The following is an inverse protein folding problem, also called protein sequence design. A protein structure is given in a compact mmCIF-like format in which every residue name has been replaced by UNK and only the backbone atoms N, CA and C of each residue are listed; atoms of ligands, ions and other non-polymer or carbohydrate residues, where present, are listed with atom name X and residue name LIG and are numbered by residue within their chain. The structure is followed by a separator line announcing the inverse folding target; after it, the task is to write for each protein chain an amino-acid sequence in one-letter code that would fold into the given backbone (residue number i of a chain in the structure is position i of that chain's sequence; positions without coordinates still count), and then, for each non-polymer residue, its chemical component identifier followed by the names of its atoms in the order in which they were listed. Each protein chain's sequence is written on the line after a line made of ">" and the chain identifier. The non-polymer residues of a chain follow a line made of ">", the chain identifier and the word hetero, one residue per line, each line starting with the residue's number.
data_IF_639230977393
#
_entry.id   IF_639230977393
#
_cell.length_a   1.000
_cell.length_b   1.000
_cell.length_c   1.000
_cell.angle_alpha   90.00
_cell.angle_beta   90.00
_cell.angle_gamma   90.00
#
_symmetry.space_group_name_H-M   'P 1'
#
loop_
_entity.id
_entity.type
_entity.pdbx_description
1 polymer ?
#
# COMPACT_ATOMS: atom_id res chain seq x y z
N UNK A 1 -2.10 -3.34 44.01
CA UNK A 1 -1.59 -3.72 42.65
C UNK A 1 -0.74 -2.30 42.85
N UNK A 2 0.35 -1.87 41.18
CA UNK A 2 1.06 -0.90 41.37
C UNK A 2 -0.10 0.41 40.07
N UNK A 3 0.01 1.52 40.39
CA UNK A 3 -0.85 2.21 39.77
C UNK A 3 0.08 2.17 38.24
N UNK A 4 -1.18 1.98 37.44
CA UNK A 4 -0.46 2.11 36.16
C UNK A 4 -0.93 3.83 35.18
N UNK A 5 -0.03 3.84 34.38
CA UNK A 5 0.00 5.50 34.05
C UNK A 5 -1.11 5.06 32.54
N UNK A 6 -1.95 5.54 32.22
CA UNK A 6 -2.39 5.84 30.66
C UNK A 6 -2.04 6.27 29.74
N UNK A 7 -1.01 7.29 30.18
CA UNK A 7 -0.71 8.36 29.26
C UNK A 7 0.75 8.33 29.39
N UNK A 8 1.18 7.93 28.03
CA UNK A 8 3.09 8.38 27.72
C UNK A 8 3.29 8.98 27.02
N UNK A 9 4.21 9.77 27.10
CA UNK A 9 4.66 10.38 26.06
C UNK A 9 6.36 10.81 25.74
N UNK A 10 6.51 11.12 24.38
CA UNK A 10 7.62 10.84 23.66
C UNK A 10 8.90 11.79 24.38
N UNK A 11 10.00 11.38 23.90
CA UNK A 11 10.96 12.36 24.32
C UNK A 11 11.75 12.95 22.90
N UNK A 12 12.76 13.94 23.33
CA UNK A 12 13.12 14.46 22.17
C UNK A 12 14.42 13.66 21.33
N UNK A 13 14.62 13.76 20.21
CA UNK A 13 16.07 13.40 19.49
C UNK A 13 15.56 12.02 18.40
N UNK A 14 14.63 12.37 18.02
CA UNK A 14 13.65 10.79 17.26
C UNK A 14 13.49 9.70 17.30
N UNK A 15 13.38 9.18 16.36
CA UNK A 15 11.75 7.95 17.32
C UNK A 15 12.64 6.59 17.72
N UNK A 16 13.95 6.57 17.74
CA UNK A 16 14.00 5.29 18.28
C UNK A 16 15.58 5.79 19.55
N UNK A 17 15.48 7.62 19.67
CA UNK A 17 16.77 7.97 20.64
C UNK A 17 16.04 8.23 22.30
N UNK A 18 14.81 7.65 22.67
CA UNK A 18 14.34 8.04 23.22
C UNK A 18 15.00 7.54 25.06
N UNK A 19 15.62 6.41 24.84
CA UNK A 19 16.60 6.23 25.85
C UNK A 19 17.72 6.73 25.49
N UNK A 20 18.75 7.34 24.58
CA UNK A 20 19.75 7.97 24.89
C UNK A 20 19.52 9.50 25.01
N UNK A 21 18.22 9.87 24.98
CA UNK A 21 17.72 11.27 25.66
C UNK A 21 17.34 11.25 27.39
N UNK A 22 17.02 9.93 27.53
CA UNK A 22 16.76 9.68 28.93
C UNK A 22 17.80 9.81 29.77
N UNK A 23 19.09 8.62 29.35
CA UNK A 23 20.30 8.62 29.60
C UNK A 23 20.96 10.11 30.17
N UNK A 24 20.91 10.84 28.93
CA UNK A 24 21.61 12.43 28.19
C UNK A 24 21.01 12.33 29.91
N UNK A 25 19.65 12.95 29.92
CA UNK A 25 19.08 13.65 31.34
C UNK A 25 19.28 13.23 32.64
N UNK A 26 19.40 11.92 33.06
CA UNK A 26 19.90 11.32 34.07
C UNK A 26 21.57 11.98 34.45
N UNK A 27 22.42 12.11 32.91
CA UNK A 27 23.85 12.52 32.92
C UNK A 27 23.66 13.83 33.45
N UNK A 28 23.02 14.54 33.14
CA UNK A 28 22.48 16.03 33.33
C UNK A 28 22.41 16.50 35.23
N UNK A 29 21.62 15.43 35.08
CA UNK A 29 20.99 15.52 36.86
C UNK A 29 22.21 14.84 37.93
N UNK A 30 22.67 14.01 37.32
CA UNK A 30 23.92 13.30 38.27
C UNK A 30 24.96 14.65 38.45
N UNK A 31 25.02 15.37 37.11
CA UNK A 31 26.11 16.10 37.30
C UNK A 31 26.03 17.73 37.57
N UNK A 32 24.45 18.32 37.12
CA UNK A 32 24.55 19.11 38.05
C UNK A 32 23.96 19.39 39.75
N UNK A 33 25.07 20.45 40.27
CA UNK A 33 24.44 20.20 41.93
C UNK A 33 22.95 21.51 42.14
N UNK A 34 22.14 20.46 42.61
CA UNK A 34 21.39 21.08 43.21
C UNK A 34 20.14 21.03 42.01
N UNK A 35 19.72 20.15 41.41
CA UNK A 35 19.38 20.51 39.49
C UNK A 35 18.11 20.94 40.12
N UNK A 36 17.15 21.99 40.11
CA UNK A 36 15.94 22.43 39.80
C UNK A 36 14.72 21.88 38.92
N UNK A 37 13.64 21.68 38.63
CA UNK A 37 12.73 21.77 37.62
C UNK A 37 13.04 22.57 36.32
N UNK A 38 13.24 24.04 37.12
CA UNK A 38 13.23 24.79 36.07
C UNK A 38 14.70 24.89 35.33
N UNK A 39 15.50 24.07 35.91
CA UNK A 39 16.87 24.03 35.29
C UNK A 39 17.08 23.22 34.20
N UNK A 40 16.17 21.91 34.29
CA UNK A 40 15.97 20.83 34.00
C UNK A 40 15.38 21.20 32.42
N UNK A 41 14.48 22.15 32.60
CA UNK A 41 13.13 22.64 31.76
C UNK A 41 13.93 23.19 30.49
N UNK A 42 14.89 24.57 31.12
CA UNK A 42 15.72 24.99 30.48
C UNK A 42 16.71 24.13 29.21
N UNK A 43 17.63 23.22 30.05
CA UNK A 43 18.08 21.80 29.65
C UNK A 43 17.62 21.47 28.26
N UNK A 44 16.59 20.85 28.77
CA UNK A 44 15.92 20.44 27.39
C UNK A 44 15.22 21.38 26.25
N UNK A 45 14.91 22.94 26.72
CA UNK A 45 14.58 23.51 26.03
C UNK A 45 15.98 23.68 25.34
N UNK A 46 17.21 24.30 25.46
CA UNK A 46 18.47 24.44 24.79
C UNK A 46 19.05 23.64 23.85
N UNK A 47 18.83 22.32 24.73
CA UNK A 47 19.54 21.01 24.15
C UNK A 47 18.89 20.32 22.87
N UNK A 48 17.68 20.25 23.05
CA UNK A 48 17.17 19.61 21.79
C UNK A 48 15.60 20.84 21.28
N UNK A 49 16.27 22.45 21.48
CA UNK A 49 15.74 23.55 20.74
C UNK A 49 14.08 22.99 20.58
N UNK A 50 13.29 22.71 21.54
CA UNK A 50 11.72 22.35 22.62
C UNK A 50 11.08 23.20 22.73
N UNK A 51 10.36 23.75 22.14
CA UNK A 51 9.14 24.39 23.00
C UNK A 51 8.89 24.32 24.02
N UNK A 52 8.13 25.35 25.45
CA UNK A 52 8.54 25.23 26.61
C UNK A 52 7.17 24.07 27.04
N UNK A 53 6.29 23.87 26.42
CA UNK A 53 4.71 23.35 26.27
C UNK A 53 5.53 21.41 26.14
N UNK A 54 6.34 21.01 25.33
CA UNK A 54 7.34 20.01 24.93
C UNK A 54 8.15 19.62 26.31
N UNK A 55 8.75 20.65 26.67
CA UNK A 55 9.71 20.35 27.48
C UNK A 55 8.85 19.97 28.85
N UNK A 56 8.15 20.66 29.37
CA UNK A 56 6.74 20.21 30.51
C UNK A 56 6.27 19.01 30.21
N UNK A 57 6.08 18.34 29.40
CA UNK A 57 5.87 16.90 28.85
C UNK A 57 7.28 15.24 29.12
N UNK A 58 7.97 16.44 28.85
CA UNK A 58 9.11 15.61 28.80
C UNK A 58 9.99 15.03 30.03
N UNK A 59 9.70 16.48 30.99
CA UNK A 59 9.84 16.04 32.67
C UNK A 59 8.78 15.54 33.17
N UNK A 60 7.60 15.19 32.77
CA UNK A 60 7.25 14.79 32.97
C UNK A 60 7.01 13.41 32.87
N UNK A 61 7.19 12.87 31.57
CA UNK A 61 7.79 11.16 31.44
C UNK A 61 8.70 10.54 32.22
N UNK A 62 9.95 12.00 32.28
CA UNK A 62 11.51 11.10 33.11
C UNK A 62 10.71 10.94 34.86
N UNK A 63 9.67 11.88 35.14
CA UNK A 63 8.95 11.63 36.35
C UNK A 63 8.47 10.51 36.52
N UNK A 64 7.79 10.15 35.71
CA UNK A 64 6.69 8.92 35.26
C UNK A 64 7.70 7.67 35.09
N UNK A 65 8.74 7.38 34.82
CA UNK A 65 9.48 6.58 34.72
C UNK A 65 9.80 6.24 35.99
N UNK A 66 9.81 7.07 37.13
CA UNK A 66 10.52 7.07 38.72
C UNK A 66 11.52 7.01 38.56
N UNK A 67 12.68 7.60 37.18
CA UNK A 67 13.96 7.96 37.65
C UNK A 67 14.74 8.94 38.48
N UNK A 68 13.81 9.90 38.28
CA UNK A 68 13.55 11.24 39.01
C UNK A 68 12.50 11.96 40.28
N UNK A 69 12.63 12.16 41.21
CA UNK A 69 11.23 13.19 41.84
C UNK A 69 11.56 14.41 41.69
N UNK A 70 10.96 15.63 42.10
CA UNK A 70 10.63 16.52 42.14
C UNK A 70 10.14 16.84 43.37
N UNK A 71 10.73 17.28 44.32
CA UNK A 71 10.36 17.73 45.79
C UNK A 71 9.10 18.62 46.15
N UNK A 72 8.65 19.44 46.95
CA UNK A 72 8.11 20.10 47.06
C UNK A 72 8.36 21.78 47.13
N UNK A 73 9.94 21.71 47.25
CA UNK A 73 10.81 22.94 46.37
C UNK A 73 11.24 22.85 45.06
N UNK A 74 10.25 21.97 44.46
CA UNK A 74 10.92 21.79 42.98
C UNK A 74 12.79 21.81 42.71
N UNK A 75 13.30 20.82 43.76
CA UNK A 75 14.10 20.03 43.73
C UNK A 75 14.45 18.34 43.27
N UNK A 76 15.09 18.28 42.08
CA UNK A 76 14.93 17.25 41.52
C UNK A 76 15.98 16.09 42.75
N UNK A 77 15.56 15.07 43.14
CA UNK A 77 16.45 13.80 43.06
C UNK A 77 16.20 12.54 42.99
N UNK A 78 17.27 12.10 42.16
CA UNK A 78 17.64 10.80 41.73
C UNK A 78 17.12 9.59 42.67
N UNK A 79 16.04 8.55 41.80
CA UNK A 79 15.81 7.49 42.50
C UNK A 79 16.81 6.36 42.68
N UNK A 80 16.24 5.56 43.11
CA UNK A 80 17.35 4.10 43.06
C UNK A 80 16.84 3.74 41.80
N UNK A 81 15.80 3.46 41.12
CA UNK A 81 16.15 3.27 39.98
C UNK A 81 16.83 4.22 39.27
N UNK A 82 16.61 5.10 38.93
CA UNK A 82 17.50 6.24 37.83
C UNK A 82 18.84 5.54 38.36
N UNK A 83 19.75 5.75 39.55
CA UNK A 83 20.83 5.47 39.90
C UNK A 83 21.36 4.25 38.91
N UNK A 84 20.49 3.09 39.27
CA UNK A 84 20.75 2.22 38.83
C UNK A 84 20.93 1.60 37.36
N UNK A 85 20.22 2.52 36.63
CA UNK A 85 19.52 2.91 35.08
C UNK A 85 21.38 3.75 35.22
N UNK A 86 21.43 4.46 35.68
CA UNK A 86 23.07 5.33 35.42
C UNK A 86 24.15 4.43 35.59
N UNK A 87 23.75 3.50 36.26
CA UNK A 87 25.68 2.53 36.21
C UNK A 87 25.13 1.22 35.92
N UNK A 88 24.15 1.34 34.94
CA UNK A 88 23.53 -0.20 33.90
C UNK A 88 24.70 -0.01 32.52
N UNK A 89 25.18 -1.48 32.16
CA UNK A 89 25.66 -1.29 30.93
C UNK A 89 24.33 -1.53 29.96
N UNK A 90 24.81 -0.86 28.59
CA UNK A 90 23.69 -0.51 27.32
C UNK A 90 22.49 -1.14 27.63
N UNK A 91 22.45 -2.97 27.39
CA UNK A 91 21.86 -4.10 27.16
C UNK A 91 20.80 -3.77 28.61
N UNK A 92 21.50 -3.91 29.79
CA UNK A 92 20.64 -4.39 30.94
C UNK A 92 19.84 -2.75 30.95
N UNK A 93 20.35 -1.47 30.72
CA UNK A 93 19.55 0.06 30.21
C UNK A 93 17.76 -0.81 30.01
N UNK A 94 18.50 -1.10 28.60
CA UNK A 94 17.21 -0.97 27.47
C UNK A 94 16.01 -2.51 28.28
N UNK A 95 16.55 -3.10 28.93
CA UNK A 95 15.85 -4.10 29.72
C UNK A 95 15.23 -3.57 30.80
N UNK A 96 15.86 -2.69 31.36
CA UNK A 96 15.22 -2.05 32.88
C UNK A 96 14.29 -1.46 32.68
N UNK A 97 14.27 -0.47 31.76
CA UNK A 97 13.14 0.84 30.94
C UNK A 97 12.00 -0.33 30.18
N UNK A 98 12.14 -1.11 29.61
CA UNK A 98 11.31 -2.31 29.11
C UNK A 98 10.06 -2.69 29.76
N UNK A 99 11.33 -3.34 30.96
CA UNK A 99 10.33 -3.82 31.98
C UNK A 99 10.00 -3.10 33.33
N UNK A 100 10.14 -1.64 33.33
CA UNK A 100 9.57 -0.62 33.63
C UNK A 100 8.22 -0.56 33.24
N UNK A 101 8.03 0.16 31.88
CA UNK A 101 7.30 0.26 30.83
C UNK A 101 6.10 -0.95 30.84
N UNK A 102 6.65 -2.24 30.75
CA UNK A 102 5.31 -3.32 30.25
C UNK A 102 4.74 -3.26 32.12
N UNK A 103 5.31 -2.92 33.31
CA UNK A 103 4.95 -3.47 34.43
C UNK A 103 4.13 -1.85 34.82
N UNK A 104 4.53 -0.73 34.55
CA UNK A 104 3.67 0.59 34.89
C UNK A 104 2.87 1.29 34.00
N UNK A 105 2.72 0.87 33.03
CA UNK A 105 1.91 1.29 31.70
C UNK A 105 1.10 1.08 30.75
N UNK A 106 -0.30 1.17 30.80
CA UNK A 106 -1.24 0.54 30.11
C UNK A 106 -0.93 0.20 28.85
N UNK A 107 -0.99 -1.34 28.18
CA UNK A 107 -0.97 -1.59 26.81
C UNK A 107 0.15 -1.87 26.41
N UNK A 108 1.22 -1.76 27.34
CA UNK A 108 2.89 -2.02 26.52
C UNK A 108 2.98 -3.70 26.23
N UNK A 109 2.02 -4.31 27.23
CA UNK A 109 2.09 -5.92 27.48
C UNK A 109 1.02 -6.45 26.07
N UNK A 110 -0.28 -5.24 26.01
CA UNK A 110 -0.97 -5.84 24.64
C UNK A 110 -0.42 -5.65 23.32
N UNK A 111 0.08 -4.68 23.43
CA UNK A 111 0.93 -4.77 22.22
C UNK A 111 2.09 -5.53 21.65
N UNK A 112 3.20 -5.71 23.03
CA UNK A 112 4.09 -7.17 22.90
C UNK A 112 3.39 -8.20 22.05
N UNK A 113 1.84 -8.87 22.53
CA UNK A 113 1.62 -9.90 22.15
C UNK A 113 1.13 -9.63 21.46
N UNK A 114 0.45 -8.21 20.70
CA UNK A 114 0.33 -8.62 19.42
C UNK A 114 1.27 -8.78 18.51
N UNK A 115 2.64 -8.03 18.38
CA UNK A 115 3.59 -8.26 17.84
C UNK A 115 4.35 -9.60 17.77
N UNK A 116 4.46 -10.00 18.90
CA UNK A 116 4.80 -11.44 19.15
C UNK A 116 3.88 -12.58 18.71
N UNK A 117 2.48 -12.49 18.17
CA UNK A 117 1.83 -13.26 17.80
C UNK A 117 1.86 -13.23 15.99
N UNK A 118 1.98 -11.62 15.99
CA UNK A 118 1.60 -11.30 13.99
C UNK A 118 2.47 -12.13 12.94
N UNK A 119 4.16 -13.06 13.60
CA UNK A 119 4.95 -13.53 12.67
C UNK A 119 5.58 -12.75 11.41
N UNK A 120 5.23 -11.45 11.22
CA UNK A 120 5.58 -10.33 9.97
C UNK A 120 5.79 -9.05 10.45
N UNK A 121 6.21 -8.26 10.16
CA UNK A 121 5.95 -6.52 10.31
C UNK A 121 4.63 -6.16 10.52
N UNK A 122 3.76 -5.54 11.55
CA UNK A 122 3.05 -4.60 11.93
C UNK A 122 2.90 -3.33 11.38
N UNK A 123 2.26 -3.14 10.57
CA UNK A 123 1.59 -1.37 10.87
C UNK A 123 0.51 -0.72 12.05
N UNK A 124 1.56 0.51 12.23
CA UNK A 124 1.10 1.17 13.90
C UNK A 124 -1.01 1.16 13.89
N UNK A 125 -1.30 1.24 12.16
CA UNK A 125 -2.62 1.26 12.02
C UNK A 125 -3.00 0.05 12.22
N UNK A 126 -2.91 -0.74 12.29
CA UNK A 126 -3.57 -2.52 12.08
C UNK A 126 -2.95 -2.77 13.82
N UNK A 127 -1.87 -2.34 14.12
CA UNK A 127 -2.44 -2.85 15.81
C UNK A 127 -3.15 -1.91 15.92
N UNK A 128 -3.49 -0.67 16.49
CA UNK A 128 -4.64 0.21 16.67
C UNK A 128 -5.94 -0.56 16.50
N UNK A 129 -6.39 -1.31 15.06
CA UNK A 129 -8.04 -1.85 14.73
C UNK A 129 -7.73 -2.84 15.64
N UNK A 130 -6.83 -4.26 15.96
CA UNK A 130 -6.69 -5.22 16.47
C UNK A 130 -6.98 -4.60 18.11
N UNK A 131 -6.21 -3.76 18.81
CA UNK A 131 -6.37 -3.64 20.12
C UNK A 131 -7.93 -2.37 20.42
N UNK A 132 -8.10 -1.87 19.46
CA UNK A 132 -9.61 -1.08 19.49
C UNK A 132 -10.83 -1.52 20.61
N UNK A 133 -10.87 -3.15 20.45
CA UNK A 133 -11.91 -3.68 21.85
C UNK A 133 -11.51 -3.71 23.29
N UNK A 134 -9.65 -3.74 23.02
CA UNK A 134 -9.27 -3.76 24.42
C UNK A 134 -8.62 -2.10 25.24
N UNK A 135 -8.86 -1.15 24.30
CA UNK A 135 -8.47 -0.14 24.49
C UNK A 135 -9.65 1.16 23.81
N UNK A 136 -11.00 0.95 24.38
CA UNK A 136 -11.90 1.35 23.35
C UNK A 136 -11.85 3.26 23.80
N UNK A 137 -11.39 3.71 24.81
CA UNK A 137 -11.44 5.12 24.81
C UNK A 137 -9.97 5.64 24.82
N UNK A 138 -9.23 4.95 23.37
CA UNK A 138 -7.95 5.52 22.96
C UNK A 138 -8.77 5.13 21.01
N UNK A 139 -9.68 6.46 21.27
CA UNK A 139 -10.02 6.84 20.00
C UNK A 139 -8.76 7.32 18.63
N UNK A 140 -7.60 7.54 18.84
CA UNK A 140 -6.74 8.16 18.60
C UNK A 140 -5.29 7.34 17.87
N UNK A 141 -4.52 6.86 17.33
CA UNK A 141 -3.48 6.47 16.74
C UNK A 141 -2.26 6.63 17.82
N UNK A 142 -2.28 7.80 18.18
CA UNK A 142 -1.15 8.88 19.14
C UNK A 142 -0.77 7.95 20.21
N UNK A 143 -1.71 7.35 20.96
CA UNK A 143 -1.54 6.29 21.65
C UNK A 143 -0.65 5.27 21.75
N UNK A 144 -0.96 4.43 20.72
CA UNK A 144 -0.63 3.64 20.03
C UNK A 144 1.13 3.58 19.91
N UNK A 145 1.11 4.80 18.73
CA UNK A 145 2.47 5.07 18.45
C UNK A 145 3.50 5.20 19.06
N UNK A 146 2.92 6.37 20.38
CA UNK A 146 3.91 6.80 21.57
C UNK A 146 4.66 5.13 22.41
N UNK A 147 3.57 3.98 22.36
CA UNK A 147 4.48 3.06 23.28
C UNK A 147 4.82 2.29 22.50
N UNK A 148 4.72 1.78 20.79
CA UNK A 148 5.70 1.43 19.92
C UNK A 148 7.00 2.17 19.88
N UNK A 149 6.98 3.55 19.53
CA UNK A 149 8.04 4.31 19.26
C UNK A 149 9.37 4.10 20.97
N UNK A 150 8.37 3.92 22.35
CA UNK A 150 9.10 3.72 23.22
C UNK A 150 9.73 2.19 23.21
N UNK A 151 8.91 0.98 22.84
CA UNK A 151 9.17 -0.12 22.64
C UNK A 151 10.44 -0.05 21.00
N UNK A 152 10.55 0.74 20.67
CA UNK A 152 11.83 0.70 19.46
C UNK A 152 12.91 1.07 20.23
N UNK A 153 12.58 2.35 20.91
CA UNK A 153 13.93 2.71 21.38
C UNK A 153 14.63 2.13 22.53
N UNK A 154 14.11 1.10 23.38
CA UNK A 154 14.56 0.05 24.72
C UNK A 154 14.63 -0.85 23.75
N UNK A 155 14.78 -1.50 21.89
CA UNK A 155 15.43 -2.42 21.38
C UNK A 155 14.37 -3.70 21.19
N UNK A 156 12.77 -3.51 22.23
CA UNK A 156 11.73 -4.51 21.80
C UNK A 156 11.06 -4.31 20.58
N UNK A 157 10.93 -3.09 20.11
CA UNK A 157 10.67 -3.44 18.72
C UNK A 157 11.48 -3.21 17.13
N UNK A 158 12.07 -3.27 16.28
CA UNK A 158 12.63 -3.01 15.30
C UNK A 158 11.33 -2.81 14.00
N UNK A 159 12.41 -1.18 13.47
CA UNK A 159 11.55 -0.37 12.58
C UNK A 159 11.95 -1.30 11.46
N UNK A 160 10.99 -1.82 10.53
CA UNK A 160 11.29 -2.48 9.12
C UNK A 160 11.22 -1.32 7.64
N UNK A 161 9.97 -0.77 7.70
CA UNK A 161 9.75 0.15 6.90
C UNK A 161 9.03 1.08 7.18
N UNK A 162 8.89 2.45 6.93
CA UNK A 162 8.27 3.69 7.32
C UNK A 162 7.41 3.20 9.16
N UNK A 163 5.82 2.89 9.16
CA UNK A 163 5.78 2.87 10.42
C UNK A 163 5.40 0.93 10.70
N UNK A 164 5.80 0.48 9.97
CA UNK A 164 6.04 -0.92 10.15
C UNK A 164 6.85 -1.32 10.80
N UNK A 165 7.05 -2.08 11.94
CA UNK A 165 7.53 -2.84 12.80
C UNK A 165 7.41 -4.40 13.19
N UNK A 166 8.78 -4.91 13.85
CA UNK A 166 8.69 -6.05 14.06
C UNK A 166 9.20 -6.38 15.88
N UNK A 167 8.70 -7.48 16.22
CA UNK A 167 9.30 -8.14 17.52
C UNK A 167 10.80 -8.17 17.20
N UNK A 168 11.52 -7.87 18.33
CA UNK A 168 13.05 -8.53 18.55
C UNK A 168 12.90 -9.38 19.36
N UNK A 169 14.36 -10.15 19.46
CA UNK A 169 14.72 -10.76 20.85
C UNK A 169 13.98 -10.68 22.12
N UNK A 170 14.33 -9.12 22.26
CA UNK A 170 14.25 -8.48 23.62
C UNK A 170 12.87 -8.28 23.91
N UNK A 171 11.62 -7.90 22.43
CA UNK A 171 10.60 -8.02 23.21
C UNK A 171 9.89 -9.45 23.29
N UNK A 172 10.40 -10.52 22.64
CA UNK A 172 9.69 -11.76 22.74
C UNK A 172 10.17 -12.16 24.85
N UNK A 173 11.42 -11.69 24.67
CA UNK A 173 11.33 -11.84 26.19
C UNK A 173 10.84 -11.53 26.74
N UNK A 174 10.47 -10.29 26.51
CA UNK A 174 9.39 -9.19 27.45
C UNK A 174 7.92 -9.66 27.52
N UNK A 175 7.87 -10.34 26.13
CA UNK A 175 6.36 -10.83 25.93
C UNK A 175 5.78 -12.04 27.26
N UNK A 176 7.28 -12.96 27.50
CA UNK A 176 6.92 -14.09 28.04
C UNK A 176 7.00 -13.55 29.33
N UNK A 177 7.45 -12.61 29.62
CA UNK A 177 7.05 -12.69 31.83
C UNK A 177 6.12 -11.31 31.79
N UNK A 178 5.53 -10.66 30.77
CA UNK A 178 4.43 -10.43 30.84
C UNK A 178 3.19 -10.40 29.81
N UNK A 179 2.49 -11.68 30.05
CA UNK A 179 1.88 -12.58 28.63
C UNK A 179 0.27 -12.06 28.80
N UNK A 180 -0.22 -11.98 27.77
CA UNK A 180 -1.72 -11.36 27.82
C UNK A 180 -2.48 -12.45 27.29
N UNK A 181 -2.52 -13.98 27.89
CA UNK A 181 -2.92 -15.23 27.03
C UNK A 181 -4.52 -14.79 26.31
N UNK A 182 -5.35 -14.20 27.15
CA UNK A 182 -6.54 -14.29 26.42
C UNK A 182 -6.41 -12.98 25.16
N UNK A 183 -5.76 -12.17 25.51
CA UNK A 183 -5.48 -11.41 24.00
C UNK A 183 -4.77 -12.62 23.12
N UNK A 184 -4.02 -13.12 23.25
CA UNK A 184 -3.44 -14.21 22.56
C UNK A 184 -4.38 -15.25 21.71
N UNK A 185 -5.34 -15.71 22.07
CA UNK A 185 -6.15 -16.56 22.11
C UNK A 185 -7.25 -15.58 20.98
N UNK A 186 -7.79 -14.35 21.50
CA UNK A 186 -8.42 -13.65 20.47
C UNK A 186 -8.38 -13.37 19.27
N UNK A 187 -6.68 -12.97 19.60
CA UNK A 187 -6.10 -12.21 17.86
C UNK A 187 -6.20 -13.60 16.72
N UNK A 188 -7.19 -13.17 16.01
CA UNK A 188 -7.70 -13.54 14.38
C UNK A 188 -6.63 -12.82 14.14
N UNK A 189 -5.33 -13.06 13.86
CA UNK A 189 -4.58 -12.27 12.62
C UNK A 189 -4.95 -13.32 11.46
N UNK A 190 -6.00 -12.80 10.35
CA UNK A 190 -6.11 -13.93 9.37
C UNK A 190 -4.80 -14.80 8.86
N UNK A 191 -4.70 -15.73 8.62
CA UNK A 191 -3.99 -16.87 8.09
C UNK A 191 -2.82 -15.42 7.33
N UNK A 192 -1.45 -15.79 6.61
CA UNK A 192 -0.79 -15.24 5.44
C UNK A 192 -1.88 -16.10 4.76
N UNK A 193 -3.32 -15.49 4.10
CA UNK A 193 -3.42 -15.47 2.73
C UNK A 193 -1.61 -15.47 2.40
N UNK A 194 -1.31 -16.46 2.10
CA UNK A 194 -0.72 -16.06 0.91
C UNK A 194 -0.85 -15.09 0.12
N UNK A 195 -0.36 -13.90 0.23
CA UNK A 195 -0.15 -12.62 -0.74
C UNK A 195 -0.29 -13.13 -1.97
N UNK A 196 -1.99 -12.71 -2.63
CA UNK A 196 -2.08 -14.00 -3.47
C UNK A 196 -1.54 -14.21 -5.14
N UNK A 197 -1.14 -14.81 -5.33
CA UNK A 197 0.05 -15.36 -6.20
C UNK A 197 1.10 -13.91 -6.45
N UNK A 198 1.24 -13.12 -6.39
CA UNK A 198 2.09 -12.25 -6.97
C UNK A 198 1.15 -11.89 -7.94
N UNK A 199 0.64 -10.82 -8.94
CA UNK A 199 -0.03 -10.96 -10.39
C UNK A 199 0.95 -11.45 -11.25
N UNK A 200 1.79 -11.48 -11.24
CA UNK A 200 2.97 -12.13 -12.02
C UNK A 200 3.02 -13.36 -12.07
N UNK A 201 3.07 -14.38 -10.87
CA UNK A 201 2.68 -15.63 -10.54
C UNK A 201 1.71 -16.07 -11.47
N UNK A 202 0.37 -15.01 -10.69
CA UNK A 202 -1.09 -15.77 -11.41
C UNK A 202 -1.13 -15.28 -12.81
N UNK A 203 -0.51 -14.20 -13.36
CA UNK A 203 0.05 -14.12 -14.76
C UNK A 203 0.92 -15.83 -15.81
N UNK A 204 1.32 -15.68 -15.18
CA UNK A 204 2.50 -16.44 -15.66
C UNK A 204 2.13 -17.60 -15.71
N UNK A 205 0.63 -18.07 -15.08
CA UNK A 205 0.14 -19.75 -14.84
C UNK A 205 -0.93 -19.47 -15.74
N UNK A 206 -1.60 -17.98 -16.30
CA UNK A 206 -2.66 -18.12 -16.88
C UNK A 206 -2.10 -18.02 -18.27
N UNK A 207 -0.84 -17.41 -18.62
CA UNK A 207 0.06 -16.98 -19.96
C UNK A 207 0.78 -18.55 -20.46
N UNK A 208 0.83 -19.78 -19.02
CA UNK A 208 1.38 -21.04 -19.25
C UNK A 208 0.25 -21.94 -20.00
N UNK A 209 -0.80 -21.65 -19.46
CA UNK A 209 -2.33 -22.81 -19.23
C UNK A 209 -2.38 -22.28 -20.75
N UNK A 210 -3.00 -20.83 -21.18
CA UNK A 210 -3.36 -20.76 -22.78
C UNK A 210 -2.36 -21.09 -23.71
N UNK A 211 -0.55 -21.04 -23.43
CA UNK A 211 -0.18 -21.24 -24.67
C UNK A 211 -0.22 -23.43 -25.04
N UNK A 212 -0.09 -23.49 -23.92
CA UNK A 212 -0.83 -25.40 -23.69
C UNK A 212 -1.34 -26.08 -24.02
N UNK A 213 -2.68 -25.27 -23.86
CA UNK A 213 -4.08 -25.67 -24.55
C UNK A 213 -4.45 -25.16 -25.49
N UNK A 214 -4.15 -24.30 -26.08
CA UNK A 214 -4.40 -24.14 -27.37
C UNK A 214 -3.40 -24.75 -28.40
N UNK A 215 -2.71 -25.45 -28.11
CA UNK A 215 -1.51 -26.92 -28.97
C UNK A 215 -2.86 -28.19 -28.59
N UNK A 216 -3.20 -28.50 -27.64
CA UNK A 216 -3.79 -29.28 -26.99
C UNK A 216 -5.20 -29.90 -27.62
N UNK A 217 -5.30 -30.07 -28.53
CA UNK A 217 -5.93 -30.27 -29.63
C UNK A 217 -7.18 -31.65 -29.39
N UNK A 218 -6.61 -32.38 -28.33
CA UNK A 218 -7.83 -33.69 -28.18
C UNK A 218 -8.45 -32.92 -26.31
N UNK A 219 -8.04 -31.46 -26.30
CA UNK A 219 -8.65 -31.52 -24.99
C UNK A 219 -9.63 -29.68 -25.27
N UNK A 220 -10.16 -29.59 -26.39
CA UNK A 220 -11.05 -28.40 -26.75
C UNK A 220 -11.51 -27.43 -25.79
N UNK A 221 -11.99 -28.16 -24.29
CA UNK A 221 -12.86 -27.49 -23.82
C UNK A 221 -11.71 -26.89 -22.10
N UNK A 222 -10.11 -27.35 -22.47
CA UNK A 222 -8.81 -26.48 -21.72
C UNK A 222 -8.67 -25.08 -22.25
N UNK A 223 -8.93 -25.27 -23.77
CA UNK A 223 -8.41 -23.92 -24.12
C UNK A 223 -9.27 -23.01 -23.37
N UNK A 224 -10.98 -23.68 -24.20
CA UNK A 224 -11.69 -22.69 -23.68
C UNK A 224 -11.97 -22.50 -22.10
N UNK A 225 -11.65 -23.01 -21.18
CA UNK A 225 -11.56 -22.72 -19.66
C UNK A 225 -10.24 -21.68 -19.77
N UNK A 226 -9.06 -21.82 -20.36
CA UNK A 226 -8.30 -20.90 -20.58
C UNK A 226 -8.12 -19.68 -20.53
N UNK A 227 -8.77 -19.69 -22.01
CA UNK A 227 -9.49 -18.41 -22.23
C UNK A 227 -10.52 -17.17 -21.58
N UNK A 228 -11.54 -18.05 -21.07
CA UNK A 228 -12.93 -17.81 -19.56
C UNK A 228 -11.78 -17.21 -18.35
N UNK A 229 -10.69 -18.24 -18.06
CA UNK A 229 -9.79 -17.70 -16.87
C UNK A 229 -8.77 -16.11 -17.41
N UNK A 230 -8.76 -15.76 -18.53
CA UNK A 230 -8.04 -14.70 -18.89
C UNK A 230 -9.18 -13.93 -19.23
N UNK A 231 -10.10 -13.80 -19.62
CA UNK A 231 -11.10 -12.70 -19.56
C UNK A 231 -11.80 -12.25 -17.87
N UNK A 232 -11.30 -13.19 -17.14
CA UNK A 232 -11.99 -13.16 -15.69
C UNK A 232 -11.14 -12.03 -15.38
N UNK A 233 -9.29 -12.33 -15.42
CA UNK A 233 -8.27 -11.53 -15.64
C UNK A 233 -8.58 -10.21 -16.04
N UNK A 234 -8.71 -9.75 -17.20
CA UNK A 234 -8.69 -8.74 -17.78
C UNK A 234 -10.34 -8.10 -16.97
N UNK A 235 -11.12 -8.48 -15.94
CA UNK A 235 -12.15 -7.55 -15.35
C UNK A 235 -13.22 -8.40 -16.17
N UNK A 236 -13.69 -8.96 -17.00
CA UNK A 236 -15.01 -9.43 -18.08
C UNK A 236 -15.83 -10.03 -16.85
N UNK A 237 -17.08 -10.10 -16.78
CA UNK A 237 -17.83 -11.05 -16.23
C UNK A 237 -17.81 -12.00 -17.92
N UNK A 238 -18.44 -13.66 -17.78
CA UNK A 238 -17.71 -14.67 -18.50
C UNK A 238 -18.62 -15.72 -17.99
N UNK A 239 -19.93 -15.64 -19.12
CA UNK A 239 -20.29 -17.06 -19.18
C UNK A 239 -20.19 -18.11 -19.71
N UNK A 240 -19.58 -19.48 -19.33
CA UNK A 240 -19.36 -20.76 -19.72
C UNK A 240 -20.34 -20.88 -20.65
N UNK A 241 -20.93 -21.28 -22.15
CA UNK A 241 -21.66 -21.87 -23.11
C UNK A 241 -21.25 -23.37 -23.45
N UNK A 242 -21.12 -24.16 -22.93
CA UNK A 242 -20.49 -25.56 -23.36
C UNK A 242 -21.37 -26.43 -24.11
N UNK A 243 -22.53 -25.72 -24.33
CA UNK A 243 -23.87 -27.29 -25.44
C UNK A 243 -23.50 -27.24 -26.73
N UNK A 244 -23.53 -28.15 -27.32
CA UNK A 244 -23.48 -28.25 -29.13
C UNK A 244 -23.93 -27.55 -29.48
N UNK A 245 -23.64 -26.43 -30.45
CA UNK A 245 -24.67 -25.59 -30.74
C UNK A 245 -25.01 -24.05 -30.65
N UNK A 246 -23.54 -23.68 -29.23
CA UNK A 246 -23.72 -22.24 -28.64
C UNK A 246 -22.54 -22.07 -28.94
N UNK A 247 -22.03 -20.57 -28.37
CA UNK A 247 -20.51 -20.29 -28.18
C UNK A 247 -19.86 -21.03 -27.11
N UNK A 248 -19.02 -21.01 -26.80
CA UNK A 248 -17.97 -21.28 -26.30
C UNK A 248 -18.15 -20.13 -24.80
N UNK A 249 -17.89 -19.21 -25.00
CA UNK A 249 -18.06 -18.37 -24.05
C UNK A 249 -18.73 -16.87 -24.75
N UNK A 250 -19.83 -16.38 -23.38
CA UNK A 250 -20.43 -15.15 -23.46
C UNK A 250 -19.46 -14.45 -22.56
N UNK A 251 -19.06 -13.07 -22.94
CA UNK A 251 -18.05 -12.02 -21.81
C UNK A 251 -19.04 -10.42 -22.07
N UNK A 252 -19.03 -10.20 -21.05
CA UNK A 252 -19.85 -8.69 -20.56
C UNK A 252 -19.22 -8.05 -19.85
N UNK A 253 -18.84 -6.47 -20.50
CA UNK A 253 -18.23 -5.58 -19.82
C UNK A 253 -19.58 -4.53 -19.31
N UNK A 254 -19.19 -4.20 -17.64
CA UNK A 254 -20.52 -2.94 -17.57
C UNK A 254 -19.30 -2.25 -16.87
N UNK A 255 -19.30 -0.52 -16.95
CA UNK A 255 -19.03 0.14 -16.40
C UNK A 255 -19.78 1.67 -16.05
N UNK A 256 -20.96 1.72 -14.58
CA UNK A 256 -21.81 2.04 -14.72
C UNK A 256 -22.65 2.12 -16.04
N UNK A 257 -23.13 2.98 -16.50
CA UNK A 257 -24.47 2.32 -17.43
C UNK A 257 -23.77 2.04 -18.76
N UNK A 258 -22.83 2.67 -19.42
CA UNK A 258 -22.06 1.61 -20.35
C UNK A 258 -21.94 0.27 -20.14
N UNK A 259 -22.12 -0.59 -21.54
CA UNK A 259 -22.22 -2.33 -21.07
C UNK A 259 -21.76 -2.01 -22.49
N UNK A 260 -20.83 -3.59 -23.06
CA UNK A 260 -21.16 -3.94 -24.00
C UNK A 260 -20.85 -5.43 -23.89
N UNK A 261 -21.14 -6.51 -24.88
CA UNK A 261 -21.32 -8.00 -24.36
C UNK A 261 -20.20 -8.50 -26.18
N UNK A 262 -19.82 -9.70 -26.10
CA UNK A 262 -19.08 -10.19 -26.83
C UNK A 262 -19.15 -11.89 -26.94
N UNK A 263 -19.66 -12.55 -27.81
CA UNK A 263 -19.00 -14.34 -28.15
C UNK A 263 -18.09 -14.41 -28.81
N UNK A 264 -17.54 -15.03 -27.68
CA UNK A 264 -15.98 -15.85 -27.87
C UNK A 264 -16.30 -17.11 -28.35
N UNK A 265 -15.44 -17.69 -29.32
CA UNK A 265 -15.14 -19.12 -29.85
C UNK A 265 -13.44 -19.20 -29.75
N UNK A 266 -13.50 -20.66 -28.53
CA UNK A 266 -11.82 -20.87 -28.99
C UNK A 266 -11.33 -21.59 -29.57
N UNK A 267 -10.81 -22.20 -30.60
CA UNK A 267 -10.30 -23.23 -31.56
C UNK A 267 -8.68 -23.28 -31.21
N UNK A 268 -8.52 -24.87 -30.88
CA UNK A 268 -7.14 -25.46 -30.51
C UNK A 268 -6.48 -26.44 -31.81
N UNK A 269 -5.49 -26.31 -31.91
CA UNK A 269 -4.97 -26.91 -33.04
C UNK A 269 -3.40 -27.66 -32.75
N UNK A 270 -3.29 -28.75 -33.20
CA UNK A 270 -1.46 -29.22 -32.94
C UNK A 270 -0.85 -28.82 -34.06
N UNK A 271 -1.23 -28.39 -34.68
CA UNK A 271 -0.47 -27.43 -35.69
C UNK A 271 -0.62 -25.80 -36.00
N UNK A 272 -1.01 -25.46 -35.08
CA UNK A 272 -0.96 -24.09 -34.41
C UNK A 272 -1.98 -23.33 -35.07
N UNK A 273 -2.20 -23.50 -36.27
CA UNK A 273 -2.98 -22.91 -37.63
C UNK A 273 -4.27 -23.09 -37.88
N UNK A 274 -5.04 -21.92 -37.99
CA UNK A 274 -6.86 -22.12 -38.45
C UNK A 274 -6.65 -21.88 -40.17
N UNK A 275 -6.80 -23.21 -40.80
CA UNK A 275 -7.39 -22.51 -42.29
C UNK A 275 -8.65 -22.82 -42.35
N UNK A 276 -9.70 -22.55 -41.68
CA UNK A 276 -11.08 -22.62 -41.68
C UNK A 276 -11.68 -22.02 -40.89
N UNK A 277 -12.77 -21.16 -40.57
CA UNK A 277 -13.46 -20.27 -39.82
C UNK A 277 -14.85 -20.66 -40.00
N UNK A 278 -15.82 -21.32 -39.28
CA UNK A 278 -17.48 -21.33 -39.68
C UNK A 278 -18.12 -20.55 -39.29
N UNK A 279 -17.94 -19.16 -39.98
CA UNK A 279 -17.78 -17.98 -39.78
C UNK A 279 -19.49 -17.98 -40.02
N UNK A 280 -20.59 -18.67 -40.31
CA UNK A 280 -21.60 -18.19 -40.42
C UNK A 280 -22.96 -18.84 -39.25
N UNK A 281 -22.13 -19.62 -38.68
CA UNK A 281 -22.89 -20.25 -37.06
C UNK A 281 -22.16 -18.94 -35.82
N UNK A 282 -21.15 -18.08 -36.45
CA UNK A 282 -20.55 -16.93 -35.24
C UNK A 282 -21.48 -16.02 -35.38
N UNK A 283 -22.01 -15.12 -36.66
CA UNK A 283 -23.32 -14.47 -36.57
C UNK A 283 -24.35 -14.72 -36.20
N UNK A 284 -24.69 -16.15 -36.23
CA UNK A 284 -25.68 -16.62 -35.56
C UNK A 284 -26.38 -16.55 -34.34
N UNK A 285 -25.01 -16.83 -33.92
CA UNK A 285 -24.21 -16.84 -32.38
C UNK A 285 -24.56 -15.62 -31.71
N UNK A 286 -23.99 -14.64 -32.68
CA UNK A 286 -24.06 -13.14 -32.22
C UNK A 286 -25.58 -12.86 -31.91
N UNK A 287 -26.10 -12.86 -32.94
CA UNK A 287 -27.57 -12.65 -33.10
C UNK A 287 -28.24 -13.30 -31.99
N UNK A 288 -28.20 -14.23 -32.12
CA UNK A 288 -29.29 -15.20 -30.47
C UNK A 288 -28.49 -14.90 -29.06
N UNK A 289 -27.39 -14.63 -29.37
CA UNK A 289 -27.32 -13.98 -27.92
C UNK A 289 -26.98 -12.40 -27.49
N UNK A 290 -27.81 -11.80 -28.91
CA UNK A 290 -28.07 -10.21 -28.75
C UNK A 290 -26.75 -9.74 -28.24
N UNK A 291 -25.31 -10.10 -28.63
CA UNK A 291 -24.40 -9.82 -28.14
C UNK A 291 -23.77 -8.61 -29.52
N UNK A 292 -22.49 -7.68 -28.66
CA UNK A 292 -21.98 -6.34 -29.52
C UNK A 292 -21.46 -7.21 -30.62
N UNK A 293 -20.61 -8.33 -30.35
CA UNK A 293 -19.45 -7.97 -31.05
C UNK A 293 -19.14 -9.82 -30.66
N UNK A 294 -18.29 -10.46 -32.20
CA UNK A 294 -18.07 -11.48 -31.75
C UNK A 294 -16.54 -11.98 -32.16
N UNK A 295 -15.93 -12.91 -31.27
CA UNK A 295 -14.25 -13.25 -31.28
C UNK A 295 -14.52 -14.33 -31.61
N UNK A 296 -12.77 -14.91 -32.00
CA UNK A 296 -12.30 -16.35 -32.58
C UNK A 296 -10.69 -16.23 -31.78
N UNK A 297 -10.81 -16.73 -30.90
CA UNK A 297 -9.07 -16.74 -30.42
C UNK A 297 -8.71 -18.60 -30.88
N UNK A 298 -7.82 -17.97 -31.45
CA UNK A 298 -6.81 -19.61 -32.29
C UNK A 298 -5.16 -19.22 -31.39
N UNK A 299 -4.67 -20.37 -31.82
CA UNK A 299 -2.64 -19.94 -31.67
C UNK A 299 -2.70 -19.09 -32.61
N UNK A 300 -2.73 -19.43 -34.29
CA UNK A 300 -2.47 -18.36 -35.15
C UNK A 300 -3.72 -19.10 -36.03
N UNK A 301 -4.24 -17.27 -37.41
CA UNK A 301 -4.22 -17.72 -38.21
C UNK A 301 -3.72 -17.96 -39.86
N UNK A 302 -4.16 -18.47 -40.44
CA UNK A 302 -4.07 -18.48 -41.67
C UNK A 302 -4.29 -17.10 -42.72
N UNK A 303 -3.17 -16.56 -43.13
CA UNK A 303 -3.57 -15.67 -44.32
C UNK A 303 -4.69 -15.79 -45.76
N UNK A 304 -5.38 -14.99 -46.20
CA UNK A 304 -6.30 -15.14 -47.04
C UNK A 304 -7.82 -15.09 -46.99
N UNK A 305 -8.43 -16.09 -46.74
CA UNK A 305 -9.80 -16.19 -47.07
C UNK A 305 -10.63 -15.92 -45.93
N UNK A 306 -10.30 -16.77 -44.82
CA UNK A 306 -10.67 -16.67 -43.35
C UNK A 306 -10.30 -15.10 -43.04
N UNK A 307 -9.19 -14.34 -43.25
CA UNK A 307 -9.32 -13.21 -42.47
C UNK A 307 -10.47 -12.07 -43.46
N UNK A 308 -10.78 -11.94 -44.90
CA UNK A 308 -11.48 -11.46 -45.84
C UNK A 308 -13.45 -11.62 -44.77
N UNK A 309 -13.05 -13.27 -44.65
CA UNK A 309 -14.55 -13.65 -44.47
C UNK A 309 -14.88 -13.16 -43.01
N UNK A 310 -13.83 -13.03 -42.02
CA UNK A 310 -14.01 -12.24 -40.94
C UNK A 310 -14.55 -10.86 -41.12
N UNK A 311 -13.55 -10.01 -41.93
CA UNK A 311 -13.72 -8.71 -42.05
C UNK A 311 -15.58 -8.33 -42.59
N UNK A 312 -15.85 -9.34 -43.65
CA UNK A 312 -16.73 -9.37 -43.96
C UNK A 312 -18.26 -9.41 -43.39
N UNK A 313 -17.95 -10.03 -42.05
CA UNK A 313 -19.08 -10.32 -41.31
C UNK A 313 -19.01 -9.63 -39.95
N UNK A 314 -18.00 -8.91 -39.53
CA UNK A 314 -18.07 -7.96 -38.60
C UNK A 314 -17.19 -9.10 -37.25
N UNK A 315 -16.40 -10.09 -37.66
CA UNK A 315 -16.08 -10.99 -36.20
C UNK A 315 -14.38 -10.66 -36.25
N UNK A 316 -14.02 -10.38 -34.72
CA UNK A 316 -12.64 -10.12 -35.03
C UNK A 316 -11.61 -11.57 -34.62
N UNK A 317 -10.74 -12.02 -35.19
CA UNK A 317 -9.97 -13.00 -35.23
C UNK A 317 -8.78 -12.06 -34.27
N UNK A 318 -8.50 -12.77 -32.80
CA UNK A 318 -7.71 -12.86 -32.09
C UNK A 318 -6.46 -13.73 -32.13
N UNK A 319 -5.15 -13.36 -32.59
CA UNK A 319 -3.80 -14.12 -32.35
C UNK A 319 -4.09 -14.21 -30.72
N UNK A 320 -3.80 -15.78 -30.32
CA UNK A 320 -2.88 -15.94 -28.82
C UNK A 320 -1.90 -15.25 -28.37
N UNK A 321 -0.76 -14.82 -29.13
CA UNK A 321 0.20 -13.99 -29.17
C UNK A 321 -0.10 -12.34 -28.76
N UNK A 322 -1.61 -11.72 -29.44
CA UNK A 322 -1.84 -10.78 -29.15
C UNK A 322 -2.63 -10.58 -28.00
N UNK A 323 -4.10 -11.82 -27.82
CA UNK A 323 -3.58 -11.88 -26.35
C UNK A 323 -3.07 -11.83 -24.88
N UNK A 324 -1.78 -12.80 -25.21
CA UNK A 324 -0.97 -12.41 -24.19
C UNK A 324 -0.73 -11.30 -24.07
N UNK A 325 -0.35 -10.36 -24.76
CA UNK A 325 0.48 -9.14 -25.39
C UNK A 325 -0.78 -8.27 -24.20
N UNK A 326 -2.07 -8.43 -24.30
CA UNK A 326 -3.23 -7.61 -24.06
C UNK A 326 -3.34 -8.00 -21.90
N UNK A 327 -3.19 -9.08 -22.13
CA UNK A 327 -2.73 -9.63 -20.14
C UNK A 327 -1.31 -8.93 -19.83
N UNK A 328 -0.92 -8.94 -20.71
CA UNK A 328 0.89 -8.34 -20.01
C UNK A 328 0.63 -6.88 -20.00
N UNK A 329 0.08 -6.16 -21.20
CA UNK A 329 -0.67 -4.82 -20.99
C UNK A 329 -1.46 -4.25 -19.80
N UNK A 330 -2.61 -5.14 -19.33
CA UNK A 330 -3.47 -4.90 -18.30
C UNK A 330 -2.84 -5.19 -16.92
N UNK A 331 -1.88 -6.16 -16.92
CA UNK A 331 -0.93 -6.51 -15.79
C UNK A 331 -0.19 -5.46 -14.89
N UNK A 332 0.65 -4.52 -15.98
CA UNK A 332 1.11 -3.33 -15.51
C UNK A 332 0.30 -2.07 -15.58
N UNK A 333 -0.52 -1.90 -16.67
CA UNK A 333 -1.27 -0.96 -16.62
C UNK A 333 -3.32 -0.96 -16.85
N UNK A 334 -3.43 -1.35 -15.51
CA UNK A 334 -5.22 -1.62 -15.45
C UNK A 334 -5.80 -0.90 -16.30
N UNK A 335 -6.82 -0.93 -17.29
CA UNK A 335 -7.61 0.13 -17.99
C UNK A 335 -8.75 -0.15 -17.68
N UNK A 336 -9.96 0.97 -17.89
CA UNK A 336 -11.39 0.83 -17.72
C UNK A 336 -11.70 -0.31 -18.90
N UNK A 337 -12.67 -1.32 -18.53
CA UNK A 337 -13.58 -2.52 -19.81
C UNK A 337 -13.70 -1.39 -20.92
N UNK A 338 -14.48 -0.09 -20.89
CA UNK A 338 -14.86 0.54 -22.32
C UNK A 338 -13.77 0.77 -22.92
N UNK A 339 -12.04 0.71 -22.21
CA UNK A 339 -11.47 1.14 -23.16
C UNK A 339 -10.44 0.06 -24.25
N UNK A 340 -10.98 -1.27 -23.49
CA UNK A 340 -11.08 -2.87 -24.12
C UNK A 340 -11.98 -2.84 -25.55
N UNK A 341 -13.21 -2.31 -25.26
CA UNK A 341 -13.94 -2.23 -26.13
C UNK A 341 -13.57 -1.83 -27.80
N UNK A 342 -11.90 -1.59 -27.70
CA UNK A 342 -11.39 -0.61 -28.82
C UNK A 342 -11.22 -1.95 -29.68
N UNK A 343 -10.82 -3.07 -29.06
CA UNK A 343 -10.46 -4.23 -29.59
C UNK A 343 -11.06 -5.35 -29.99
N UNK A 344 -12.09 -5.23 -29.92
CA UNK A 344 -13.35 -5.62 -30.65
C UNK A 344 -14.02 -5.35 -31.80
N UNK A 345 -13.97 -3.69 -31.61
CA UNK A 345 -14.37 -2.61 -32.67
C UNK A 345 -13.72 -2.95 -34.39
N UNK A 346 -12.61 -3.56 -34.41
CA UNK A 346 -11.62 -4.03 -35.26
C UNK A 346 -12.42 -4.95 -35.74
N UNK A 347 -12.63 -5.97 -37.06
CA UNK A 347 -12.83 -7.05 -37.66
C UNK A 347 -11.73 -7.41 -38.47
N UNK A 348 -11.77 -8.42 -38.75
CA UNK A 348 -10.48 -9.61 -38.94
C UNK A 348 -9.46 -9.43 -38.31
N UNK A 349 -8.08 -9.89 -38.88
CA UNK A 349 -7.00 -9.92 -38.09
C UNK A 349 -6.72 -9.43 -36.84
N UNK A 350 -6.78 -9.25 -35.98
CA UNK A 350 -5.98 -8.27 -35.06
C UNK A 350 -4.12 -9.22 -34.82
N UNK A 351 -3.25 -8.14 -35.28
CA UNK A 351 -2.01 -8.40 -35.47
C UNK A 351 -1.05 -7.73 -34.17
N UNK A 352 -1.89 -6.54 -34.02
CA UNK A 352 -1.23 -5.91 -32.83
C UNK A 352 -2.08 -5.10 -31.77
N UNK A 353 -2.55 -4.75 -30.56
CA UNK A 353 -3.37 -3.88 -29.88
C UNK A 353 -3.94 -2.96 -30.53
N UNK A 354 -4.79 -2.37 -31.01
CA UNK A 354 -5.46 -1.04 -30.94
C UNK A 354 -4.66 0.39 -30.69
N UNK A 355 -4.55 1.02 -31.34
CA UNK A 355 -3.29 2.59 -30.85
C UNK A 355 -4.15 3.35 -30.09
N UNK A 356 -5.15 3.08 -29.49
CA UNK A 356 -6.08 3.88 -28.76
C UNK A 356 -5.67 2.94 -27.55
N UNK A 357 -5.84 1.93 -27.51
CA UNK A 357 -5.46 1.17 -26.21
C UNK A 357 -4.08 1.32 -25.92
N UNK A 358 -3.39 1.62 -26.75
CA UNK A 358 -1.78 1.68 -26.21
C UNK A 358 -1.56 3.18 -25.61
N UNK A 359 -2.25 4.37 -26.77
CA UNK A 359 -2.14 5.82 -25.92
C UNK A 359 -2.96 5.94 -24.56
N UNK A 360 -3.92 5.18 -24.30
CA UNK A 360 -4.43 4.75 -22.97
C UNK A 360 -3.87 4.24 -21.78
N UNK A 361 -2.83 3.68 -22.51
CA UNK A 361 -1.72 2.65 -21.08
C UNK A 361 -0.98 3.50 -21.17
N UNK A 362 -0.30 4.10 -21.99
CA UNK A 362 0.98 5.23 -21.62
C UNK A 362 0.52 6.58 -21.27
N UNK A 363 -1.04 7.20 -21.97
CA UNK A 363 -1.18 8.36 -20.65
C UNK A 363 -1.58 7.86 -19.27
N UNK A 364 -2.06 6.29 -18.73
CA UNK A 364 -2.25 6.37 -17.66
C UNK A 364 -1.12 5.65 -16.84
N UNK A 365 0.29 5.73 -17.82
CA UNK A 365 1.63 5.14 -17.10
C UNK A 365 2.54 6.63 -16.84
N UNK A 366 2.33 8.07 -17.66
CA UNK A 366 2.60 9.37 -17.62
C UNK A 366 1.96 9.81 -16.40
N UNK A 367 0.69 9.55 -16.65
CA UNK A 367 -0.37 9.88 -15.01
C UNK A 367 -0.17 9.56 -13.43
N UNK A 368 0.48 8.05 -13.81
CA UNK A 368 0.37 7.67 -12.52
C UNK A 368 2.14 7.97 -11.96
N UNK A 369 3.10 8.49 -13.21
CA UNK A 369 4.49 9.11 -12.45
C UNK A 369 4.15 10.60 -12.15
N UNK A 370 3.47 10.79 -12.84
CA UNK A 370 2.97 12.71 -12.51
C UNK A 370 2.54 12.80 -10.69
N UNK A 371 1.65 11.60 -10.91
CA UNK A 371 1.12 11.43 -9.54
C UNK A 371 2.11 11.21 -8.30
N UNK A 372 3.27 10.38 -8.65
CA UNK A 372 4.32 10.06 -7.54
C UNK A 372 5.03 10.93 -7.41
N UNK A 373 5.71 12.07 -8.89
CA UNK A 373 6.43 13.38 -8.65
C UNK A 373 5.66 13.95 -7.76
N UNK A 374 4.48 14.20 -8.08
CA UNK A 374 3.32 15.28 -6.89
C UNK A 374 3.89 15.15 -5.88
N UNK A 375 3.27 13.96 -5.40
CA UNK A 375 3.44 13.29 -4.20
C UNK A 375 4.89 13.24 -3.85
N UNK A 376 5.49 13.17 -3.97
CA UNK A 376 6.77 13.08 -3.65
C UNK A 376 7.79 14.19 -3.66
N UNK A 377 8.00 15.59 -4.20
CA UNK A 377 7.92 16.87 -4.35
C UNK A 377 6.85 17.61 -2.83
N UNK A 378 5.52 17.37 -2.79
CA UNK A 378 5.07 17.73 -1.42
C UNK A 378 5.49 17.41 -0.55
N UNK A 379 5.75 15.76 0.04
CA UNK A 379 6.80 15.31 0.65
C UNK A 379 7.96 16.20 1.25
N UNK A 380 9.10 16.37 0.28
CA UNK A 380 10.46 17.08 0.70
C UNK A 380 9.78 18.64 0.99
N UNK A 381 8.84 19.03 0.41
CA UNK A 381 8.42 20.18 1.32
C UNK A 381 7.70 20.62 2.21
N UNK A 382 7.34 19.44 2.90
CA UNK A 382 6.91 19.10 4.04
C UNK A 382 7.91 18.61 4.87
N UNK A 383 8.63 17.52 4.86
CA UNK A 383 9.72 17.25 5.48
C UNK A 383 11.06 18.30 5.72
N UNK A 384 10.96 18.90 5.27
CA UNK A 384 11.84 20.37 5.33
C UNK A 384 11.36 21.55 5.64
N UNK A 385 10.17 20.94 6.39
CA UNK A 385 9.39 21.94 7.52
C UNK A 385 8.53 23.14 6.77
N UNK A 386 8.61 23.09 5.57
CA UNK A 386 8.08 24.33 4.78
C UNK A 386 6.52 24.34 5.10
N UNK A 387 5.93 24.33 6.53
CA UNK A 387 4.42 24.49 6.62
C UNK A 387 3.83 25.68 5.66
N UNK A 388 3.89 26.25 4.64
CA UNK A 388 3.58 27.15 3.86
C UNK A 388 3.06 26.65 3.08
N UNK A 389 2.09 27.33 2.54
CA UNK A 389 1.46 26.74 1.12
C UNK A 389 2.43 26.98 -0.31
N UNK A 390 2.17 25.71 -0.62
CA UNK A 390 3.22 25.57 -2.07
C UNK A 390 2.30 26.10 -3.44
N UNK A 391 2.50 27.11 -4.08
CA UNK A 391 1.95 27.56 -5.28
C UNK A 391 1.84 26.56 -6.71
N UNK A 392 0.56 26.63 -7.31
CA UNK A 392 1.18 25.75 -8.36
C UNK A 392 2.41 26.03 -9.38
N UNK A 393 2.57 26.85 -9.27
CA UNK A 393 3.44 27.59 -10.21
C UNK A 393 5.44 27.30 -9.25
N UNK A 394 5.09 27.19 -8.00
CA UNK A 394 6.24 26.76 -7.40
C UNK A 394 6.50 24.78 -7.44
N UNK A 395 5.17 24.35 -7.60
CA UNK A 395 5.24 22.67 -7.52
C UNK A 395 5.61 22.55 -9.15
N UNK A 396 5.50 23.37 -9.93
CA UNK A 396 5.67 23.58 -11.37
C UNK A 396 7.57 23.35 -11.48
N UNK A 397 7.70 24.49 -10.65
CA UNK A 397 8.82 24.75 -10.93
C UNK A 397 9.86 24.31 -10.19
N UNK A 398 9.57 23.59 -8.98
CA UNK A 398 10.23 22.30 -8.77
C UNK A 398 10.29 21.00 -9.23
N UNK A 399 9.03 20.51 -10.08
CA UNK A 399 8.86 19.50 -10.67
C UNK A 399 9.94 19.34 -11.56
N UNK A 400 10.35 20.75 -12.73
CA UNK A 400 10.55 20.88 -13.86
C UNK A 400 11.87 20.91 -13.36
N UNK A 401 12.68 21.35 -12.13
CA UNK A 401 14.20 21.57 -11.89
C UNK A 401 14.70 20.21 -11.24
N UNK A 402 14.08 19.53 -10.72
CA UNK A 402 13.47 17.92 -10.47
C UNK A 402 13.78 16.39 -11.49
N UNK A 403 12.91 16.88 -12.28
CA UNK A 403 12.83 16.00 -13.58
C UNK A 403 12.82 16.68 -14.46
N UNK A 404 14.48 16.91 -14.66
CA UNK A 404 15.01 17.34 -16.05
C UNK A 404 14.25 16.47 -17.13
N UNK A 405 14.11 15.24 -17.27
CA UNK A 405 13.92 14.67 -18.47
C UNK A 405 11.97 14.38 -18.82
N UNK A 406 11.42 14.87 -17.89
CA UNK A 406 10.15 14.57 -17.82
C UNK A 406 9.26 15.61 -18.14
N UNK A 407 8.26 16.34 -18.94
CA UNK A 407 7.98 16.98 -19.19
C UNK A 407 6.24 17.22 -19.26
N UNK A 408 5.81 17.50 -17.82
CA UNK A 408 4.57 18.17 -17.34
C UNK A 408 3.46 19.01 -17.72
N UNK A 409 2.45 18.87 -18.62
CA UNK A 409 1.83 20.43 -18.65
C UNK A 409 1.04 20.77 -17.49
N UNK A 410 0.99 21.77 -17.32
CA UNK A 410 0.32 22.67 -16.53
C UNK A 410 -0.78 22.08 -16.15
N UNK A 411 -1.91 22.12 -17.38
CA UNK A 411 -3.34 21.15 -16.90
C UNK A 411 -3.18 19.84 -16.65
N UNK A 412 -2.04 19.08 -16.84
CA UNK A 412 -2.15 17.98 -16.31
C UNK A 412 -1.40 17.60 -14.30
N UNK A 413 -0.97 18.25 -14.51
CA UNK A 413 -0.45 19.04 -12.91
C UNK A 413 -1.95 19.70 -12.32
N UNK A 414 -2.57 20.48 -12.39
CA UNK A 414 -3.70 21.14 -12.36
C UNK A 414 -5.16 19.94 -11.80
N UNK A 415 -5.15 18.94 -13.09
CA UNK A 415 -5.75 17.53 -12.71
C UNK A 415 -5.71 16.82 -11.40
N UNK A 416 -4.15 16.34 -11.60
CA UNK A 416 -3.70 15.77 -10.34
C UNK A 416 -4.06 16.46 -9.29
N UNK A 417 -3.76 17.83 -9.03
CA UNK A 417 -3.97 18.59 -7.91
C UNK A 417 -5.46 19.05 -7.58
N UNK A 418 -6.39 18.47 -8.33
CA UNK A 418 -7.70 18.90 -8.23
C UNK A 418 -8.70 17.28 -7.89
N UNK A 419 -7.65 16.07 -7.72
CA UNK A 419 -8.07 14.74 -7.94
C UNK A 419 -7.50 14.82 -6.17
N UNK A 420 -5.91 15.34 -5.95
CA UNK A 420 -5.97 15.00 -4.70
C UNK A 420 -6.26 16.18 -3.09
N UNK A 421 -7.18 16.69 -4.16
CA UNK A 421 -8.12 17.69 -3.36
C UNK A 421 -9.26 17.77 -3.09
N UNK A 422 -9.82 16.41 -3.97
CA UNK A 422 -11.11 15.92 -4.07
C UNK A 422 -11.86 15.57 -2.87
N UNK A 423 -13.06 15.72 -2.40
CA UNK A 423 -13.18 15.24 -0.85
C UNK A 423 -13.20 13.58 -0.57
N UNK A 424 -13.41 13.26 -1.14
CA UNK A 424 -13.39 11.60 -1.13
C UNK A 424 -11.80 11.22 -0.86
N UNK A 425 -10.91 12.26 -1.48
CA UNK A 425 -9.15 11.92 -1.58
C UNK A 425 -8.81 12.03 -0.36
N UNK A 426 -9.17 13.91 -0.15
CA UNK A 426 -8.76 14.82 1.13
C UNK A 426 -7.51 14.65 1.51
N UNK A 427 -6.36 14.77 0.45
CA UNK A 427 -5.04 14.75 0.43
C UNK A 427 -4.58 16.21 0.53
N UNK A 428 -4.93 16.84 -0.44
CA UNK A 428 -4.53 18.27 -0.19
C UNK A 428 -5.22 19.18 -0.17
N UNK A 429 -5.46 20.28 0.48
CA UNK A 429 -6.48 21.77 0.63
C UNK A 429 -5.48 22.75 -0.65
N UNK A 430 -6.29 22.88 -1.32
CA UNK A 430 -6.43 24.38 -1.94
C UNK A 430 -6.47 25.38 -1.53
N UNK A 431 -5.82 26.27 -1.61
CA UNK A 431 -6.71 27.92 -0.78
C UNK A 431 -6.80 28.89 -2.46
N UNK A 432 -7.43 29.96 -2.08
CA UNK A 432 -8.30 30.59 -3.14
C UNK A 432 -7.04 31.48 -4.07
N UNK A 433 -5.83 31.22 -3.68
CA UNK A 433 -4.90 31.89 -4.70
C UNK A 433 -4.30 30.70 -5.03
N UNK A 434 -4.36 29.76 -5.30
CA UNK A 434 -3.67 28.27 -5.91
C UNK A 434 -2.60 27.65 -4.78
N UNK A 435 -2.86 28.23 -3.94
CA UNK A 435 -1.55 27.45 -2.66
C UNK A 435 -2.42 25.95 -2.60
N UNK A 436 -1.30 25.33 -2.01
CA UNK A 436 -1.51 23.85 -1.77
C UNK A 436 -0.72 23.40 -0.47
N UNK A 437 -1.55 22.57 0.11
CA UNK A 437 -1.04 22.56 1.65
C UNK A 437 -1.33 21.03 1.73
N UNK A 438 -0.89 20.18 2.34
CA UNK A 438 -1.26 18.65 3.23
C UNK A 438 -3.15 18.95 3.81
N UNK A 439 -4.26 18.38 3.36
CA UNK A 439 -5.41 18.37 4.18
C UNK A 439 -5.45 18.07 5.68
N UNK A 440 -4.85 16.94 5.66
CA UNK A 440 -5.23 16.20 7.02
C UNK A 440 -3.94 14.96 7.45
N UNK A 441 -3.68 14.42 8.43
CA UNK A 441 -2.91 13.68 8.87
C UNK A 441 -2.04 12.90 7.99
N UNK A 442 -0.25 13.30 7.50
CA UNK A 442 0.26 12.44 6.87
C UNK A 442 -0.01 10.77 6.99
N UNK A 443 -0.69 10.25 7.81
CA UNK A 443 -0.63 9.02 7.53
C UNK A 443 -1.54 8.05 6.05
N UNK A 444 -2.47 9.29 6.19
CA UNK A 444 -3.89 8.63 4.57
C UNK A 444 -2.32 9.39 3.37
N UNK A 445 -1.75 10.19 3.17
CA UNK A 445 -1.10 10.28 2.43
C UNK A 445 0.00 9.12 2.24
N UNK A 446 0.69 8.98 3.04
CA UNK A 446 1.63 7.43 3.31
C UNK A 446 0.86 6.66 2.64
N UNK A 447 -0.34 5.88 3.03
CA UNK A 447 -1.12 4.77 2.51
C UNK A 447 -1.56 5.21 0.94
N UNK A 448 -1.53 5.99 0.35
CA UNK A 448 -1.80 6.38 -1.25
C UNK A 448 -0.36 6.30 -1.60
N UNK A 449 0.27 6.97 -1.25
CA UNK A 449 1.84 6.72 -1.65
C UNK A 449 2.34 5.30 -1.76
N UNK A 450 1.85 4.33 -0.27
CA UNK A 450 2.09 2.88 -0.59
C UNK A 450 1.40 2.08 -1.58
N UNK A 451 0.05 2.28 -2.00
CA UNK A 451 -0.41 1.71 -3.32
C UNK A 451 0.37 2.28 -4.53
N UNK A 452 0.45 3.51 -4.54
CA UNK A 452 1.12 3.83 -5.82
C UNK A 452 2.68 3.33 -6.27
N UNK A 453 3.41 3.28 -5.28
CA UNK A 453 5.08 2.82 -5.49
C UNK A 453 4.71 1.50 -5.20
N UNK A 454 3.98 0.31 -4.51
CA UNK A 454 3.97 -1.01 -5.05
C UNK A 454 3.59 -0.82 -6.39
N UNK A 455 3.13 -0.33 -7.10
CA UNK A 455 2.87 -0.79 -8.64
C UNK A 455 3.57 -0.78 -9.50
N UNK A 456 4.77 0.66 -9.34
CA UNK A 456 5.66 0.69 -10.08
C UNK A 456 6.97 -0.34 -10.02
N UNK A 457 7.60 -0.54 -8.57
CA UNK A 457 8.45 -1.71 -8.36
C UNK A 457 8.60 -2.95 -8.46
N UNK A 458 7.79 -3.61 -9.31
CA UNK A 458 7.46 -4.99 -9.87
C UNK A 458 7.72 -4.67 -11.16
N UNK A 459 7.47 -3.35 -11.96
CA UNK A 459 7.54 -3.65 -13.23
C UNK A 459 9.53 -3.35 -14.12
N UNK A 460 10.31 -3.16 -13.35
CA UNK A 460 11.55 -2.89 -13.24
C UNK A 460 12.77 -3.89 -12.97
N UNK A 461 12.22 -5.19 -12.94
CA UNK A 461 13.02 -6.12 -12.62
C UNK A 461 12.61 -7.67 -13.83
#
# INVERSE_FOLDING_TARGET
>A
MPRLFATISTLPGGTDRYLDTLMQALRWVAETPQPKRGDLLKWFSRHFHAADRSCKNYIQMVVRLDVIRIDGQQRILMTAFGRRLLTAEREEQSRLVADFLADHFIGIAEILTVYAAANRPIHVNELSTLLAFQFPMWTHITPYAHRVLWLVAVGSLAQVRGQEYQITNLGHVLNRRHPMPDLQRSLNFPPLESVGPCRENALATILEELETAAIDSRNPQRFQAAAATAFRYLGFDVEERGNPGDTDLLINAQTGADRYSAVVDTKSRWDGKLREVAVVTLEEHRQKNGADYAVVIAGAFAEGQVVRQAEGHGILLLDLAVFCEWLRLHARNPLNLLVYRAVFVQPGLARELPNTLMRASRDREVWTQLLEDVIGVLREVYDLGLNQSVTTEQLFGMLVARFRSVSYSREQIERVLELLSHPLIDLIVMDERHGVTPAKSWSSFLEVQRWVTQRHGTAQS
#
